data_IF_728087217851
#
_entry.id   IF_728087217851
#
_cell.length_a   1.000
_cell.length_b   1.000
_cell.length_c   1.000
_cell.angle_alpha   90.00
_cell.angle_beta   90.00
_cell.angle_gamma   90.00
#
_symmetry.space_group_name_H-M   'P 1'
#
loop_
_entity.id
_entity.type
_entity.pdbx_description
1 polymer ?
#
# COMPACT_ATOMS: atom_id res chain seq x y z
N UNK A 1 -2.39 -4.81 -23.50
CA UNK A 1 -2.48 -4.40 -24.76
C UNK A 1 -3.92 -5.42 -24.82
N UNK A 2 -5.25 -5.36 -25.11
CA UNK A 2 -6.60 -5.87 -25.48
C UNK A 2 -6.41 -6.14 -27.12
N UNK A 3 -6.25 -7.18 -27.55
CA UNK A 3 -6.87 -7.45 -29.16
C UNK A 3 -7.88 -6.52 -29.61
N UNK A 4 -7.42 -5.60 -30.79
CA UNK A 4 -8.89 -4.76 -31.11
C UNK A 4 -9.73 -6.13 -31.29
N UNK A 5 -11.03 -5.91 -30.26
CA UNK A 5 -12.18 -6.75 -30.95
C UNK A 5 -12.67 -5.95 -32.44
N UNK A 6 -12.81 -7.38 -32.92
CA UNK A 6 -14.28 -7.17 -34.60
C UNK A 6 -15.51 -6.42 -34.11
N UNK A 7 -15.42 -5.53 -35.03
CA UNK A 7 -16.93 -4.72 -35.40
C UNK A 7 -18.20 -5.82 -34.60
N UNK A 8 -18.74 -6.89 -35.23
CA UNK A 8 -19.57 -7.88 -34.93
C UNK A 8 -19.52 -7.84 -33.57
N UNK A 9 -18.17 -8.31 -32.63
CA UNK A 9 -18.00 -8.47 -31.17
C UNK A 9 -18.60 -7.38 -30.14
N UNK A 10 -17.89 -6.16 -31.05
CA UNK A 10 -18.16 -4.78 -30.22
C UNK A 10 -20.11 -4.69 -30.56
N UNK A 11 -20.46 -4.81 -31.75
CA UNK A 11 -22.08 -4.53 -31.28
C UNK A 11 -22.55 -5.23 -30.59
N UNK A 12 -22.16 -6.51 -30.34
CA UNK A 12 -22.90 -7.68 -28.96
C UNK A 12 -22.76 -7.40 -27.95
N UNK A 13 -21.60 -6.83 -27.81
CA UNK A 13 -21.64 -6.44 -26.38
C UNK A 13 -22.27 -4.87 -26.26
N UNK A 14 -22.13 -4.22 -26.80
CA UNK A 14 -22.98 -2.92 -26.85
C UNK A 14 -24.93 -3.03 -26.25
N UNK A 15 -25.30 -4.09 -27.39
CA UNK A 15 -26.51 -4.75 -27.37
C UNK A 15 -26.81 -5.25 -25.88
N UNK A 16 -25.92 -6.32 -25.45
CA UNK A 16 -26.11 -7.00 -23.95
C UNK A 16 -25.87 -5.69 -23.16
N UNK A 17 -25.14 -4.62 -23.23
CA UNK A 17 -24.98 -3.33 -22.67
C UNK A 17 -26.40 -2.55 -22.24
N UNK A 18 -26.77 -2.39 -23.14
CA UNK A 18 -28.09 -1.21 -23.30
C UNK A 18 -29.17 -2.61 -23.16
N UNK A 19 -29.37 -3.77 -22.99
CA UNK A 19 -30.44 -4.33 -22.40
C UNK A 19 -30.44 -4.58 -20.87
N UNK A 20 -29.02 -4.54 -20.07
CA UNK A 20 -28.88 -4.13 -18.49
C UNK A 20 -29.41 -2.79 -18.18
N UNK A 21 -28.88 -2.04 -18.73
CA UNK A 21 -29.34 -0.45 -19.05
C UNK A 21 -30.48 -0.37 -18.98
N UNK A 22 -31.20 -0.37 -19.77
CA UNK A 22 -32.86 -0.09 -20.08
C UNK A 22 -33.24 -1.07 -18.95
N UNK A 23 -33.30 -1.94 -18.15
CA UNK A 23 -33.09 -2.95 -17.17
C UNK A 23 -32.90 -2.35 -15.76
N UNK A 24 -32.45 -1.25 -15.63
CA UNK A 24 -32.06 -0.74 -14.02
C UNK A 24 -33.53 -0.04 -13.37
N UNK A 25 -33.19 -0.06 -12.31
CA UNK A 25 -34.71 0.15 -11.67
C UNK A 25 -34.17 2.18 -11.81
N UNK A 26 -33.22 2.58 -12.15
CA UNK A 26 -33.07 3.87 -12.30
C UNK A 26 -32.90 4.51 -13.70
N UNK A 27 -33.14 3.70 -14.24
CA UNK A 27 -33.41 4.10 -16.14
C UNK A 27 -34.33 5.23 -16.69
N UNK A 28 -34.54 5.29 -15.63
CA UNK A 28 -36.15 7.16 -15.95
C UNK A 28 -34.89 8.11 -15.21
N UNK A 29 -34.01 7.79 -14.67
CA UNK A 29 -33.34 8.96 -13.64
C UNK A 29 -31.95 9.17 -14.82
N UNK A 30 -31.77 8.36 -15.77
CA UNK A 30 -30.39 8.29 -16.32
C UNK A 30 -30.92 10.02 -17.49
N UNK A 31 -30.39 10.10 -18.21
CA UNK A 31 -30.53 10.92 -19.22
C UNK A 31 -29.92 9.92 -20.78
N UNK A 32 -30.52 9.94 -21.38
CA UNK A 32 -29.81 9.20 -22.53
C UNK A 32 -29.02 9.84 -23.13
N UNK A 33 -28.53 10.71 -23.46
CA UNK A 33 -27.26 11.25 -23.60
C UNK A 33 -26.07 10.51 -22.70
N UNK A 34 -26.49 10.80 -21.71
CA UNK A 34 -24.92 10.11 -20.40
C UNK A 34 -24.92 8.56 -20.99
N UNK A 35 -26.18 7.80 -20.71
CA UNK A 35 -26.16 6.43 -20.89
C UNK A 35 -25.28 6.10 -22.40
N UNK A 36 -25.49 6.92 -23.43
CA UNK A 36 -24.69 6.89 -24.51
C UNK A 36 -23.85 6.46 -24.70
N UNK A 37 -23.26 7.91 -24.15
CA UNK A 37 -21.45 8.34 -24.01
C UNK A 37 -21.24 7.83 -23.06
N UNK A 38 -21.18 6.84 -21.63
CA UNK A 38 -21.01 6.02 -20.82
C UNK A 38 -21.10 4.24 -21.63
N UNK A 39 -21.96 3.78 -22.37
CA UNK A 39 -21.69 2.90 -22.97
C UNK A 39 -20.71 2.67 -24.32
N UNK A 40 -20.49 4.30 -24.77
CA UNK A 40 -19.64 4.09 -26.38
C UNK A 40 -18.05 4.04 -25.23
N UNK A 41 -17.97 4.73 -24.67
CA UNK A 41 -16.58 4.68 -23.43
C UNK A 41 -16.42 3.33 -22.91
N UNK A 42 -17.45 2.78 -22.11
CA UNK A 42 -17.01 1.64 -21.67
C UNK A 42 -17.24 0.54 -22.42
N UNK A 43 -17.23 0.60 -23.53
CA UNK A 43 -17.78 -0.96 -24.41
C UNK A 43 -16.39 -0.58 -25.27
N UNK A 44 -15.97 0.83 -25.65
CA UNK A 44 -14.71 0.92 -26.39
C UNK A 44 -13.37 0.70 -25.86
N UNK A 45 -13.05 0.96 -24.25
CA UNK A 45 -12.18 0.61 -23.40
C UNK A 45 -11.73 -0.22 -23.18
N UNK A 46 -12.94 -1.26 -22.56
CA UNK A 46 -13.06 -2.70 -21.58
C UNK A 46 -13.76 -3.59 -22.54
N UNK A 47 -14.18 -3.61 -23.82
CA UNK A 47 -14.78 -4.71 -24.55
C UNK A 47 -16.12 -5.47 -23.40
N UNK A 48 -15.80 -6.79 -23.67
CA UNK A 48 -16.78 -7.63 -23.24
C UNK A 48 -17.00 -7.54 -21.14
N UNK A 49 -15.85 -7.15 -21.12
CA UNK A 49 -15.47 -6.74 -19.26
C UNK A 49 -17.10 -5.35 -18.95
N UNK A 50 -17.10 -4.42 -20.18
CA UNK A 50 -18.26 -3.64 -19.76
C UNK A 50 -19.43 -4.16 -19.76
N UNK A 51 -19.82 -5.54 -19.77
CA UNK A 51 -21.22 -6.35 -18.67
C UNK A 51 -21.12 -6.04 -17.32
N UNK A 52 -19.52 -6.16 -17.01
CA UNK A 52 -19.52 -6.60 -15.75
C UNK A 52 -20.36 -5.17 -15.21
N UNK A 53 -19.54 -4.07 -15.41
CA UNK A 53 -19.40 -2.55 -15.31
C UNK A 53 -21.18 -2.39 -15.36
N UNK A 54 -21.95 -3.05 -16.47
CA UNK A 54 -22.87 -2.45 -16.31
C UNK A 54 -23.75 -3.10 -15.26
N UNK A 55 -23.72 -4.73 -14.90
CA UNK A 55 -24.22 -5.19 -13.97
C UNK A 55 -24.09 -4.43 -13.07
N UNK A 56 -23.02 -4.20 -12.16
CA UNK A 56 -22.65 -2.92 -11.09
C UNK A 56 -23.70 -1.97 -11.13
N UNK A 57 -23.97 -0.84 -12.22
CA UNK A 57 -24.70 -0.16 -12.17
C UNK A 57 -25.93 -0.13 -11.26
N UNK A 58 -26.62 -1.55 -10.90
CA UNK A 58 -27.79 -2.15 -10.48
C UNK A 58 -27.63 -2.37 -8.74
N UNK A 59 -27.30 -1.57 -8.02
CA UNK A 59 -26.78 -1.57 -6.25
C UNK A 59 -25.22 -1.06 -6.15
N UNK A 60 -25.30 -1.13 -4.82
CA UNK A 60 -24.20 -0.82 -4.53
C UNK A 60 -23.40 -1.97 -4.14
N UNK A 61 -21.73 -2.71 -3.77
CA UNK A 61 -21.37 -2.84 -3.25
C UNK A 61 -20.03 -3.00 -2.58
N UNK A 62 -20.00 -4.21 -1.90
CA UNK A 62 -19.41 -4.03 -0.58
C UNK A 62 -18.14 -2.89 -0.60
N UNK A 63 -17.30 -2.97 -1.85
CA UNK A 63 -16.14 -1.76 -1.74
C UNK A 63 -16.90 -0.45 -1.72
N UNK A 64 -17.97 -0.06 -1.87
CA UNK A 64 -18.54 1.40 -2.19
C UNK A 64 -19.23 1.36 -1.13
N UNK A 65 -19.87 0.47 0.02
CA UNK A 65 -20.79 1.09 0.73
C UNK A 65 -19.81 1.41 2.39
N UNK A 66 -18.41 1.21 2.59
CA UNK A 66 -18.24 1.80 3.54
C UNK A 66 -17.27 3.35 3.03
N UNK A 67 -17.84 3.22 1.77
CA UNK A 67 -17.57 4.78 1.23
C UNK A 67 -19.17 5.84 1.53
N UNK A 68 -19.96 5.38 1.03
CA UNK A 68 -21.32 5.74 1.45
C UNK A 68 -21.28 5.86 3.14
N UNK A 69 -21.22 5.20 3.64
CA UNK A 69 -21.10 5.36 5.28
C UNK A 69 -20.71 6.61 5.78
N UNK A 70 -19.16 6.65 5.55
CA UNK A 70 -18.45 7.45 5.86
C UNK A 70 -18.97 8.91 5.45
N UNK A 71 -19.28 9.04 4.31
CA UNK A 71 -19.99 9.75 3.75
C UNK A 71 -21.13 10.62 4.52
N UNK A 72 -21.75 9.75 4.84
CA UNK A 72 -23.31 9.72 5.73
C UNK A 72 -22.87 10.88 7.05
N UNK A 73 -22.11 9.77 7.88
CA UNK A 73 -21.25 10.41 8.35
C UNK A 73 -20.61 11.83 8.74
N UNK A 74 -20.29 12.70 7.22
CA UNK A 74 -20.11 13.64 7.54
C UNK A 74 -18.30 13.79 6.78
N UNK A 75 -17.78 12.43 6.54
CA UNK A 75 -16.80 12.00 6.76
C UNK A 75 -15.84 11.69 4.95
N UNK A 76 -14.99 11.89 4.83
CA UNK A 76 -14.42 11.48 3.77
C UNK A 76 -13.69 10.31 4.20
N UNK A 77 -14.14 9.48 2.69
CA UNK A 77 -13.68 8.33 2.93
C UNK A 77 -12.22 7.92 2.28
N UNK A 78 -11.67 6.61 2.73
CA UNK A 78 -9.71 6.70 1.87
C UNK A 78 -10.13 6.67 0.41
N UNK A 79 -8.66 6.99 0.09
CA UNK A 79 -8.06 7.07 -0.90
C UNK A 79 -9.22 8.04 -1.49
N UNK A 80 -9.51 9.35 -0.82
CA UNK A 80 -10.65 10.10 -1.36
C UNK A 80 -11.88 10.07 -2.47
N UNK A 81 -12.18 8.94 -2.55
CA UNK A 81 -13.39 8.64 -2.78
C UNK A 81 -14.75 9.00 -2.08
N UNK A 82 -15.84 9.33 -2.86
CA UNK A 82 -16.98 9.94 -2.33
C UNK A 82 -18.50 9.46 -2.83
N UNK A 83 -19.37 9.26 -1.84
CA UNK A 83 -20.78 9.18 -2.22
C UNK A 83 -20.94 9.91 -3.53
N UNK A 84 -20.64 11.30 -3.81
CA UNK A 84 -20.83 11.84 -5.09
C UNK A 84 -20.30 11.29 -5.88
N UNK A 85 -19.16 10.93 -6.32
CA UNK A 85 -18.57 9.66 -7.33
C UNK A 85 -19.75 8.33 -7.85
N UNK A 86 -19.61 8.13 -6.51
CA UNK A 86 -20.12 6.69 -6.41
C UNK A 86 -22.15 7.09 -7.40
N UNK A 87 -22.34 8.17 -6.80
CA UNK A 87 -23.96 8.41 -7.30
C UNK A 87 -23.77 8.80 -8.62
N UNK A 88 -23.03 9.40 -9.43
CA UNK A 88 -22.55 9.89 -10.45
C UNK A 88 -22.29 8.61 -11.50
N UNK A 89 -21.66 7.60 -10.66
CA UNK A 89 -21.47 6.25 -11.91
C UNK A 89 -22.58 5.61 -11.93
N UNK A 90 -23.68 5.51 -11.45
CA UNK A 90 -24.64 4.80 -10.62
C UNK A 90 -25.88 5.43 -11.69
N UNK A 91 -25.79 6.62 -11.73
CA UNK A 91 -26.49 7.83 -13.53
C UNK A 91 -26.19 7.30 -14.91
N UNK A 92 -24.92 6.99 -14.73
CA UNK A 92 -23.93 6.86 -16.00
C UNK A 92 -23.26 8.19 -16.26
N UNK A 93 -23.40 9.14 -15.48
CA UNK A 93 -22.92 10.52 -15.52
C UNK A 93 -21.16 10.44 -15.53
N UNK A 94 -20.55 9.17 -15.06
CA UNK A 94 -19.57 9.26 -15.14
C UNK A 94 -19.03 7.77 -16.15
N UNK A 95 -17.97 7.42 -16.58
CA UNK A 95 -17.60 6.17 -16.78
C UNK A 95 -16.26 5.30 -15.70
N UNK A 96 -16.66 4.70 -15.12
CA UNK A 96 -15.40 3.99 -14.29
C UNK A 96 -13.96 4.24 -14.97
N UNK A 97 -13.55 4.53 -14.22
CA UNK A 97 -11.82 5.01 -14.42
C UNK A 97 -10.99 3.51 -14.76
N UNK A 98 -10.33 3.64 -15.60
CA UNK A 98 -9.08 2.98 -16.32
C UNK A 98 -8.92 2.26 -15.04
N UNK A 99 -8.24 0.86 -15.22
CA UNK A 99 -7.64 0.17 -14.35
C UNK A 99 -6.25 0.61 -13.51
N UNK A 100 -6.78 1.09 -12.21
CA UNK A 100 -5.02 2.07 -12.11
C UNK A 100 -3.98 0.57 -11.46
N UNK A 101 -2.79 0.96 -11.42
CA UNK A 101 -1.78 -0.24 -10.75
C UNK A 101 -2.40 -0.98 -9.58
N UNK A 102 -2.78 -0.60 -9.21
CA UNK A 102 -3.92 -1.01 -7.49
C UNK A 102 -4.33 -1.95 -7.98
N UNK A 103 -5.70 -1.74 -8.99
CA UNK A 103 -7.04 -2.75 -9.16
C UNK A 103 -6.06 -3.93 -10.01
N UNK A 104 -5.45 -3.52 -10.93
CA UNK A 104 -4.74 -4.58 -11.73
C UNK A 104 -3.89 -5.53 -10.86
N UNK A 105 -3.10 -4.85 -9.84
CA UNK A 105 -2.15 -5.67 -8.87
C UNK A 105 -3.32 -6.79 -8.48
N UNK A 106 -4.16 -6.40 -7.49
CA UNK A 106 -5.73 -7.27 -6.80
C UNK A 106 -6.12 -7.95 -7.91
N UNK A 107 -6.51 -7.79 -9.37
CA UNK A 107 -6.93 -8.59 -9.75
C UNK A 107 -5.74 -10.01 -10.21
N UNK A 108 -4.48 -9.45 -10.89
CA UNK A 108 -3.55 -10.63 -10.98
C UNK A 108 -3.22 -11.27 -9.95
N UNK A 109 -3.20 -10.92 -8.66
CA UNK A 109 -2.82 -11.85 -7.33
C UNK A 109 -3.72 -12.26 -6.64
N UNK A 110 -5.11 -12.59 -6.60
CA UNK A 110 -6.23 -12.80 -6.05
C UNK A 110 -5.79 -14.51 -6.11
N UNK A 111 -5.58 -15.42 -7.20
CA UNK A 111 -5.36 -16.49 -7.00
C UNK A 111 -4.33 -17.06 -6.43
N UNK A 112 -3.54 -16.58 -6.14
CA UNK A 112 -2.46 -16.64 -6.18
C UNK A 112 -2.64 -16.48 -4.36
N UNK A 113 -2.61 -15.18 -3.87
CA UNK A 113 -3.63 -15.16 -2.44
C UNK A 113 -4.39 -16.15 -1.68
N UNK A 114 -5.22 -16.46 -2.57
CA UNK A 114 -6.53 -17.25 -2.23
C UNK A 114 -5.02 -18.52 -2.04
N UNK A 115 -4.65 -19.19 -3.23
CA UNK A 115 -3.60 -20.52 -2.94
C UNK A 115 -3.20 -20.25 -1.52
N UNK A 116 -2.64 -19.13 -1.00
CA UNK A 116 -1.68 -19.13 0.43
C UNK A 116 -2.71 -19.54 1.41
N UNK A 117 -3.13 -18.85 1.17
CA UNK A 117 -4.75 -18.30 2.25
C UNK A 117 -4.53 -19.80 2.29
N UNK A 118 -5.61 -20.81 2.02
CA UNK A 118 -5.67 -21.98 1.98
C UNK A 118 -4.92 -22.83 2.71
N UNK A 119 -3.39 -22.44 2.39
CA UNK A 119 -2.56 -23.15 2.86
C UNK A 119 -2.18 -22.91 4.22
N UNK A 120 -2.44 -21.82 4.60
CA UNK A 120 -1.91 -21.22 6.03
C UNK A 120 -2.82 -21.36 6.64
N UNK A 121 -4.26 -21.30 6.62
CA UNK A 121 -5.63 -21.97 7.44
C UNK A 121 -6.00 -23.30 6.96
N UNK A 122 -5.54 -23.99 6.04
CA UNK A 122 -6.07 -25.30 5.93
C UNK A 122 -7.24 -25.09 5.30
N UNK A 123 -7.36 -24.23 4.69
CA UNK A 123 -8.66 -24.11 4.21
C UNK A 123 -9.04 -24.67 2.95
N UNK A 124 -10.64 -24.69 2.27
CA UNK A 124 -11.19 -25.19 1.54
C UNK A 124 -12.24 -24.49 1.39
N UNK A 125 -12.17 -23.86 -0.33
CA UNK A 125 -13.10 -23.21 -0.72
C UNK A 125 -15.04 -24.16 -0.12
N UNK A 126 -15.93 -23.45 0.33
CA UNK A 126 -17.24 -24.13 0.01
C UNK A 126 -17.86 -23.69 -1.12
N UNK A 127 -17.46 -24.54 -2.31
CA UNK A 127 -18.30 -24.13 -3.52
C UNK A 127 -19.71 -23.61 -3.71
N UNK A 128 -20.60 -24.48 -2.58
CA UNK A 128 -22.05 -23.95 -2.77
C UNK A 128 -22.32 -22.87 -1.63
N UNK A 129 -21.77 -22.30 -0.78
CA UNK A 129 -21.86 -21.32 -0.16
C UNK A 129 -21.67 -20.11 -1.06
N UNK A 130 -20.10 -20.15 -1.60
CA UNK A 130 -19.92 -19.23 -2.52
C UNK A 130 -20.93 -18.85 -3.89
N UNK A 131 -21.29 -20.31 -4.20
CA UNK A 131 -22.11 -20.16 -5.53
C UNK A 131 -23.53 -19.34 -4.89
N UNK A 132 -24.02 -19.75 -4.00
CA UNK A 132 -25.20 -19.15 -3.19
C UNK A 132 -24.55 -17.35 -3.36
N UNK A 133 -24.11 -17.08 -2.81
CA UNK A 133 -23.04 -15.63 -2.23
C UNK A 133 -23.21 -14.57 -3.85
N UNK A 134 -22.20 -15.60 -4.46
CA UNK A 134 -21.78 -14.58 -5.34
C UNK A 134 -23.17 -14.09 -6.29
N UNK A 135 -24.43 -15.00 -6.26
CA UNK A 135 -25.82 -15.11 -7.39
C UNK A 135 -26.43 -13.98 -5.97
N UNK A 136 -26.54 -13.61 -5.39
CA UNK A 136 -27.28 -13.33 -3.97
C UNK A 136 -27.36 -11.44 -4.36
N UNK A 137 -29.14 -12.09 -3.54
CA UNK A 137 -29.31 -10.45 -4.16
C UNK A 137 -30.37 -9.86 -2.52
N UNK A 138 -30.26 -9.52 -1.96
CA UNK A 138 -30.39 -9.04 -0.38
C UNK A 138 -32.14 -8.28 -0.80
N UNK A 139 -32.38 -8.02 0.53
CA UNK A 139 -33.85 -7.61 0.71
C UNK A 139 -33.95 -6.38 0.29
N UNK A 140 -32.76 -5.82 0.56
CA UNK A 140 -33.00 -4.17 -0.19
C UNK A 140 -32.45 -4.49 -1.43
N UNK A 141 -33.13 -3.57 -2.63
CA UNK A 141 -33.06 -3.32 -3.91
C UNK A 141 -31.60 -3.15 -4.33
N UNK A 142 -30.62 -2.67 -3.80
CA UNK A 142 -29.20 -2.12 -3.91
C UNK A 142 -28.10 -2.74 -3.71
N UNK A 143 -28.91 -3.49 -2.64
CA UNK A 143 -27.36 -4.41 -2.00
C UNK A 143 -27.00 -5.47 -2.89
N UNK A 144 -25.74 -5.19 -3.11
CA UNK A 144 -25.25 -6.61 -4.09
C UNK A 144 -23.62 -6.96 -3.58
N UNK A 145 -23.18 -8.16 -3.35
CA UNK A 145 -21.66 -8.67 -3.07
C UNK A 145 -20.98 -9.32 -4.14
N UNK A 146 -19.72 -9.05 -3.97
CA UNK A 146 -19.02 -10.34 -5.20
C UNK A 146 -17.82 -10.29 -4.06
N UNK A 147 -18.01 -11.79 -3.14
CA UNK A 147 -17.03 -12.41 -2.51
C UNK A 147 -15.69 -13.05 -3.04
N UNK A 148 -14.97 -12.39 -2.39
CA UNK A 148 -13.77 -12.99 -2.85
C UNK A 148 -13.32 -14.71 -2.82
N UNK A 149 -14.02 -14.78 -1.33
CA UNK A 149 -14.27 -16.70 -1.08
C UNK A 149 -15.45 -16.64 0.26
N UNK A 150 -15.82 -17.69 0.14
CA UNK A 150 -16.72 -18.45 1.10
C UNK A 150 -15.91 -19.80 1.93
N UNK A 151 -15.04 -19.71 2.95
CA UNK A 151 -14.42 -21.16 2.95
C UNK A 151 -14.43 -21.99 4.09
N UNK A 152 -14.14 -23.22 3.72
CA UNK A 152 -14.53 -24.08 5.43
C UNK A 152 -12.59 -24.38 5.74
N UNK A 153 -12.72 -23.68 7.09
CA UNK A 153 -11.36 -23.93 7.75
C UNK A 153 -11.66 -24.44 9.36
N UNK A 154 -10.37 -24.97 9.50
CA UNK A 154 -10.93 -25.81 11.35
C UNK A 154 -10.17 -24.42 12.56
N UNK A 155 -10.63 -23.42 12.17
CA UNK A 155 -10.77 -22.34 13.06
C UNK A 155 -11.98 -21.78 13.67
N UNK A 156 -12.18 -20.96 15.27
CA UNK A 156 -13.49 -20.61 15.16
C UNK A 156 -13.05 -19.19 16.20
N UNK A 157 -13.38 -18.22 15.39
CA UNK A 157 -13.55 -16.94 16.44
C UNK A 157 -14.00 -17.24 18.12
N UNK A 158 -13.07 -16.72 18.64
CA UNK A 158 -13.57 -16.45 20.48
C UNK A 158 -12.96 -14.54 20.55
N UNK A 159 -13.89 -14.46 21.04
CA UNK A 159 -14.46 -12.84 21.92
C UNK A 159 -13.56 -13.19 22.99
N UNK A 160 -12.25 -11.84 23.62
CA UNK A 160 -11.72 -11.86 24.73
C UNK A 160 -12.62 -11.28 25.27
N UNK A 161 -12.03 -10.82 27.10
CA UNK A 161 -12.40 -10.10 27.90
C UNK A 161 -13.03 -8.81 27.46
N UNK A 162 -11.97 -8.04 26.93
CA UNK A 162 -11.40 -6.93 26.24
C UNK A 162 -12.06 -6.24 24.66
N UNK A 163 -12.66 -7.26 24.52
CA UNK A 163 -13.92 -7.16 23.21
C UNK A 163 -12.76 -7.56 22.20
N UNK A 164 -11.30 -8.00 22.37
CA UNK A 164 -10.64 -8.52 21.15
C UNK A 164 -10.89 -9.70 20.54
N UNK A 165 -10.58 -10.31 19.58
CA UNK A 165 -11.48 -11.02 18.45
C UNK A 165 -9.87 -11.94 17.92
N UNK A 166 -9.79 -13.22 18.56
CA UNK A 166 -8.96 -13.79 18.18
C UNK A 166 -9.37 -15.38 17.88
N UNK A 167 -8.44 -16.30 17.24
CA UNK A 167 -8.87 -17.44 16.63
C UNK A 167 -8.43 -19.05 17.51
N UNK A 168 -9.31 -19.72 17.59
CA UNK A 168 -8.90 -21.23 18.25
C UNK A 168 -9.06 -22.17 17.14
N UNK A 169 -7.75 -22.63 17.08
CA UNK A 169 -7.32 -24.35 16.16
C UNK A 169 -8.36 -25.01 16.52
N UNK A 170 -9.59 -25.88 15.56
CA UNK A 170 -10.90 -26.56 16.08
C UNK A 170 -10.24 -27.90 14.92
N UNK A 171 -9.28 -28.45 14.67
CA UNK A 171 -8.66 -30.14 14.67
C UNK A 171 -10.01 -30.95 14.17
N UNK A 172 -10.70 -31.92 13.16
CA UNK A 172 -11.83 -32.24 12.68
C UNK A 172 -12.91 -31.64 13.00
N UNK A 173 -13.04 -30.33 12.43
CA UNK A 173 -14.45 -29.11 12.78
C UNK A 173 -13.99 -28.35 11.63
N UNK A 174 -14.80 -27.98 10.29
CA UNK A 174 -14.54 -27.52 9.69
C UNK A 174 -15.57 -26.09 9.72
N UNK A 175 -14.99 -24.85 9.77
CA UNK A 175 -16.25 -23.65 10.06
C UNK A 175 -16.18 -23.12 9.21
N UNK A 176 -17.37 -22.76 8.49
CA UNK A 176 -17.51 -21.31 6.95
C UNK A 176 -17.05 -20.04 7.93
N UNK A 177 -16.41 -19.35 6.74
CA UNK A 177 -15.94 -18.18 6.99
C UNK A 177 -16.24 -17.43 5.69
N UNK A 178 -16.39 -16.22 5.94
CA UNK A 178 -16.46 -15.36 4.58
C UNK A 178 -14.99 -14.43 4.52
N UNK A 179 -14.44 -14.71 3.92
CA UNK A 179 -13.01 -14.06 3.78
C UNK A 179 -12.63 -13.01 2.34
N UNK A 180 -11.85 -12.36 2.29
CA UNK A 180 -11.90 -10.80 1.67
C UNK A 180 -10.45 -10.98 1.33
N UNK A 181 -9.85 -10.37 -0.16
CA UNK A 181 -8.30 -10.49 -0.10
C UNK A 181 -7.53 -9.28 -0.87
N UNK A 182 -7.29 -8.66 -0.26
CA UNK A 182 -6.28 -7.39 -0.47
C UNK A 182 -4.83 -7.87 -0.66
N UNK A 183 -4.42 -7.16 -1.98
CA UNK A 183 -2.92 -7.13 -2.39
C UNK A 183 -2.77 -5.40 -2.15
N UNK A 184 -2.77 -4.76 -1.42
CA UNK A 184 -2.25 -3.66 -1.09
C UNK A 184 -0.64 -3.18 -1.28
N UNK A 185 -0.40 -1.76 -1.71
CA UNK A 185 0.95 -1.93 -2.09
C UNK A 185 1.83 -1.95 -0.53
N UNK A 186 1.28 -1.40 0.59
CA UNK A 186 1.85 -1.70 1.69
C UNK A 186 0.90 -2.06 2.61
N UNK A 187 0.91 -3.05 3.84
CA UNK A 187 0.46 -3.36 4.53
C UNK A 187 0.40 -2.47 6.18
N UNK A 188 -0.31 -1.81 6.70
CA UNK A 188 -0.14 -1.18 8.02
C UNK A 188 0.10 -2.37 9.03
N UNK A 189 0.91 -1.81 9.98
CA UNK A 189 1.20 -2.33 11.24
C UNK A 189 0.58 -2.40 12.30
N UNK A 190 -0.51 -1.93 12.06
CA UNK A 190 -1.26 -1.85 12.92
C UNK A 190 -2.55 -3.00 13.00
N UNK A 191 -3.19 -3.06 14.44
CA UNK A 191 -4.00 -4.11 14.32
C UNK A 191 -5.73 -3.85 13.66
N UNK A 192 -5.82 -2.72 13.65
CA UNK A 192 -7.09 -2.17 12.84
C UNK A 192 -7.35 -2.34 11.60
N UNK A 193 -8.42 -2.69 10.65
CA UNK A 193 -8.55 -2.69 9.92
C UNK A 193 -9.29 -1.21 9.36
N UNK A 194 -9.18 -0.52 8.42
CA UNK A 194 -10.11 0.14 7.35
C UNK A 194 -11.40 0.07 7.66
N UNK A 195 -11.79 1.32 8.47
CA UNK A 195 -13.54 0.74 8.45
C UNK A 195 -14.34 0.81 7.16
N UNK A 196 -13.57 0.46 5.84
CA UNK A 196 -14.20 0.77 4.99
C UNK A 196 -14.28 -0.60 4.22
N UNK A 197 -13.32 -1.74 4.74
CA UNK A 197 -12.88 -3.15 4.93
C UNK A 197 -14.06 -3.69 5.52
N UNK A 198 -14.44 -3.56 6.83
CA UNK A 198 -15.35 -3.27 7.87
C UNK A 198 -16.89 -3.68 7.47
N UNK A 199 -17.33 -2.71 6.69
CA UNK A 199 -18.07 -2.56 5.94
C UNK A 199 -18.75 -3.37 5.20
N UNK A 200 -17.47 -3.58 4.46
CA UNK A 200 -17.26 -4.23 3.11
C UNK A 200 -18.08 -6.09 3.32
N UNK A 201 -16.97 -6.45 4.52
CA UNK A 201 -17.20 -7.57 4.80
C UNK A 201 -18.67 -7.85 5.98
N UNK A 202 -19.54 -7.07 6.54
CA UNK A 202 -20.58 -7.18 7.36
C UNK A 202 -21.54 -6.72 6.14
N UNK A 203 -21.52 -6.29 5.20
CA UNK A 203 -22.37 -6.36 3.96
C UNK A 203 -22.61 -7.74 3.36
N UNK A 204 -21.25 -8.07 3.03
CA UNK A 204 -21.47 -9.80 2.55
C UNK A 204 -21.78 -10.77 4.24
N UNK A 205 -21.83 -10.82 5.24
CA UNK A 205 -22.25 -11.33 6.34
C UNK A 205 -23.63 -11.02 6.24
N UNK A 206 -24.38 -9.88 5.68
CA UNK A 206 -25.76 -9.40 6.21
C UNK A 206 -26.34 -10.44 4.84
N UNK A 207 -25.95 -10.37 3.70
CA UNK A 207 -26.11 -11.35 2.46
C UNK A 207 -26.32 -12.65 2.86
N UNK A 208 -24.89 -13.27 3.37
CA UNK A 208 -24.81 -14.76 4.03
C UNK A 208 -26.42 -14.91 4.83
N UNK A 209 -26.60 -14.08 5.56
CA UNK A 209 -27.69 -14.68 7.10
C UNK A 209 -28.87 -14.44 5.96
N UNK A 210 -29.32 -13.53 4.88
CA UNK A 210 -30.67 -13.15 3.91
C UNK A 210 -30.49 -14.56 2.99
N UNK A 211 -29.65 -15.14 2.71
CA UNK A 211 -29.16 -16.49 1.69
C UNK A 211 -29.34 -17.91 2.34
N UNK A 212 -29.37 -17.49 3.73
CA UNK A 212 -29.01 -18.82 4.55
C UNK A 212 -28.12 -19.62 4.47
N UNK A 213 -26.65 -18.58 4.19
CA UNK A 213 -25.32 -19.52 4.36
C UNK A 213 -24.72 -18.57 5.88
N UNK A 214 -24.88 -19.55 6.65
CA UNK A 214 -24.52 -19.50 8.57
C UNK A 214 -22.84 -19.84 8.19
N UNK A 215 -22.36 -18.36 8.15
CA UNK A 215 -20.48 -18.25 8.53
C UNK A 215 -20.71 -17.98 10.23
N UNK A 216 -19.61 -18.47 10.73
CA UNK A 216 -18.77 -18.31 12.33
C UNK A 216 -18.20 -16.59 12.46
N UNK A 217 -17.26 -16.51 11.23
CA UNK A 217 -16.86 -15.40 11.27
C UNK A 217 -16.51 -14.96 10.02
N UNK A 218 -15.58 -13.27 9.75
CA UNK A 218 -15.30 -12.78 8.87
C UNK A 218 -13.97 -12.80 9.16
N UNK A 219 -12.94 -12.64 7.77
CA UNK A 219 -11.65 -12.49 8.01
C UNK A 219 -10.84 -11.62 6.32
N UNK A 220 -10.36 -10.18 6.72
CA UNK A 220 -9.59 -9.60 5.88
C UNK A 220 -8.62 -10.01 5.73
N UNK A 221 -7.77 -10.88 4.41
CA UNK A 221 -6.74 -11.65 4.37
C UNK A 221 -6.04 -10.26 3.69
N UNK A 222 -4.62 -9.34 4.06
CA UNK A 222 -3.85 -8.65 3.42
C UNK A 222 -2.26 -9.51 2.95
N UNK A 223 -2.16 -9.27 1.75
CA UNK A 223 -0.83 -9.73 1.32
C UNK A 223 0.14 -8.68 1.50
N UNK A 224 0.82 -9.20 2.27
CA UNK A 224 2.26 -7.88 2.58
C UNK A 224 4.03 -8.41 1.73
N UNK A 225 3.62 -8.07 0.96
CA UNK A 225 4.37 -8.07 -0.24
C UNK A 225 6.15 -7.92 0.04
N UNK A 226 6.83 -7.16 1.42
CA UNK A 226 7.44 -6.58 2.27
C UNK A 226 8.19 -7.75 2.82
N UNK A 227 7.40 -8.85 3.66
CA UNK A 227 7.81 -10.12 4.41
C UNK A 227 7.23 -11.16 3.76
N UNK A 228 6.68 -11.14 3.04
CA UNK A 228 6.11 -12.30 1.97
C UNK A 228 4.97 -13.06 2.83
N UNK A 229 4.13 -12.63 3.94
CA UNK A 229 3.16 -12.89 4.53
C UNK A 229 1.86 -12.25 4.15
N UNK A 230 0.87 -13.16 4.66
CA UNK A 230 -0.20 -12.81 4.60
C UNK A 230 -0.62 -12.10 6.56
N UNK A 231 -1.52 -11.02 6.59
CA UNK A 231 -1.83 -10.25 7.82
C UNK A 231 -3.39 -10.63 7.38
N UNK A 232 -3.65 -11.32 8.78
CA UNK A 232 -5.13 -11.83 8.47
C UNK A 232 -6.09 -11.33 9.80
N UNK A 233 -6.55 -10.43 9.65
CA UNK A 233 -7.40 -9.78 10.77
C UNK A 233 -8.97 -10.01 10.76
N UNK A 234 -9.41 -10.57 11.55
CA UNK A 234 -10.51 -11.21 12.15
C UNK A 234 -11.51 -10.20 12.11
N UNK A 235 -12.36 -9.98 11.85
CA UNK A 235 -13.82 -9.02 11.62
C UNK A 235 -14.87 -9.42 12.77
N UNK A 236 -15.38 -8.87 13.60
CA UNK A 236 -16.05 -9.09 14.52
C UNK A 236 -17.76 -8.76 13.55
N UNK A 237 -18.90 -9.87 14.39
CA UNK A 237 -20.39 -8.86 13.58
C UNK A 237 -20.60 -7.93 14.32
N UNK A 238 -20.88 -6.85 13.70
CA UNK A 238 -21.34 -5.74 14.71
C UNK A 238 -22.68 -5.50 14.37
N UNK A 239 -23.91 -4.99 14.81
CA UNK A 239 -25.07 -4.39 14.46
C UNK A 239 -25.04 -3.06 14.27
N UNK A 240 -24.24 -2.59 14.68
CA UNK A 240 -23.99 -1.00 14.83
C UNK A 240 -23.75 -0.60 13.30
N UNK A 241 -22.53 -1.67 12.84
CA UNK A 241 -22.51 -1.50 11.43
C UNK A 241 -22.92 -1.86 10.48
N UNK A 242 -23.92 -2.83 10.64
CA UNK A 242 -24.89 -3.43 10.25
C UNK A 242 -25.95 -2.43 10.14
N UNK A 243 -26.56 -2.13 10.69
CA UNK A 243 -27.69 -0.53 10.68
C UNK A 243 -27.13 0.68 10.12
N UNK A 244 -25.71 0.90 10.41
CA UNK A 244 -25.33 2.02 9.57
C UNK A 244 -25.28 1.47 7.77
N UNK A 245 -24.72 0.50 7.57
CA UNK A 245 -24.86 0.00 6.45
C UNK A 245 -26.42 0.38 5.53
N UNK A 246 -27.21 0.07 6.24
CA UNK A 246 -29.27 -0.75 5.89
C UNK A 246 -29.05 1.15 5.11
N UNK A 247 -28.98 2.17 6.94
CA UNK A 247 -29.24 3.63 6.38
C UNK A 247 -28.23 4.38 5.28
N UNK A 248 -26.80 3.94 5.34
CA UNK A 248 -26.39 4.84 3.72
C UNK A 248 -26.58 4.21 2.55
N UNK A 249 -27.04 2.78 2.45
CA UNK A 249 -27.29 2.24 0.95
C UNK A 249 -28.65 2.75 0.84
N UNK A 250 -29.62 2.79 2.03
CA UNK A 250 -31.22 3.06 1.53
C UNK A 250 -31.46 4.75 1.23
N UNK A 251 -30.58 5.82 1.75
CA UNK A 251 -30.42 6.97 1.73
C UNK A 251 -29.76 7.27 0.67
N UNK A 252 -28.39 6.62 -0.10
CA UNK A 252 -28.10 7.06 -1.60
C UNK A 252 -28.90 6.26 -2.42
N UNK A 253 -29.36 5.42 -2.30
CA UNK A 253 -30.36 4.52 -3.65
C UNK A 253 -31.04 5.25 -3.57
N UNK A 254 -31.94 5.81 -2.55
CA UNK A 254 -33.11 6.95 -3.07
C UNK A 254 -32.50 8.37 -3.39
N UNK A 255 -31.29 8.93 -3.47
CA UNK A 255 -30.40 9.88 -4.30
C UNK A 255 -30.59 9.19 -5.87
N UNK A 256 -29.92 7.90 -6.18
CA UNK A 256 -29.67 7.19 -7.54
C UNK A 256 -31.43 7.26 -8.42
N UNK A 257 -32.18 6.74 -7.48
CA UNK A 257 -33.56 6.69 -7.64
C UNK A 257 -34.17 8.11 -8.08
N UNK A 258 -33.60 9.03 -7.43
CA UNK A 258 -34.67 10.29 -8.10
C UNK A 258 -33.64 11.51 -8.91
N UNK A 259 -31.98 10.66 -9.39
CA UNK A 259 -30.82 11.62 -10.59
C UNK A 259 -30.18 12.33 -9.57
N UNK A 260 -30.61 12.14 -8.38
CA UNK A 260 -29.89 13.47 -7.68
C UNK A 260 -28.85 13.57 -7.52
N UNK A 261 -27.50 13.25 -7.13
CA UNK A 261 -26.17 13.90 -6.93
C UNK A 261 -25.92 14.52 -5.46
N UNK A 262 -25.43 13.87 -4.66
CA UNK A 262 -25.19 13.74 -3.15
C UNK A 262 -24.08 15.12 -3.40
N UNK A 263 -24.10 16.27 -2.58
CA UNK A 263 -22.68 17.18 -2.48
C UNK A 263 -21.87 16.58 -1.91
N UNK A 264 -20.09 16.60 -2.47
CA UNK A 264 -18.85 16.64 -1.90
C UNK A 264 -18.97 16.84 -0.91
N UNK A 265 -18.62 15.65 0.07
CA UNK A 265 -18.16 15.74 1.82
C UNK A 265 -17.07 16.74 1.57
N UNK A 266 -16.61 17.75 2.03
CA UNK A 266 -15.66 18.88 2.02
C UNK A 266 -14.39 18.67 3.60
N UNK A 267 -13.40 18.11 3.73
CA UNK A 267 -12.77 18.39 5.04
C UNK A 267 -13.14 19.97 5.10
N UNK A 268 -13.21 19.51 7.05
CA UNK A 268 -13.82 21.15 7.19
C UNK A 268 -12.13 22.08 6.94
N UNK A 269 -12.61 23.28 6.46
CA UNK A 269 -11.67 24.32 6.46
C UNK A 269 -10.48 24.37 7.48
N UNK A 270 -9.10 24.61 7.85
CA UNK A 270 -8.50 24.38 9.00
C UNK A 270 -8.54 25.99 9.54
N UNK A 271 -9.66 26.03 10.53
CA UNK A 271 -9.85 26.97 11.51
C UNK A 271 -9.54 26.55 12.86
N UNK A 272 -9.27 28.00 13.66
CA UNK A 272 -8.79 27.81 15.13
C UNK A 272 -7.52 27.41 15.38
N UNK A 273 -6.55 27.06 14.48
CA UNK A 273 -5.57 26.48 15.19
C UNK A 273 -4.57 27.15 16.01
N UNK A 274 -5.30 28.42 16.45
CA UNK A 274 -4.26 29.19 17.51
C UNK A 274 -3.90 28.11 19.02
N UNK A 275 -4.45 27.27 18.87
CA UNK A 275 -3.91 26.34 19.91
C UNK A 275 -2.79 25.72 20.14
N UNK A 276 -3.28 24.93 18.97
CA UNK A 276 -2.18 23.96 18.15
C UNK A 276 -1.13 24.57 17.92
N UNK A 277 -1.36 25.81 16.78
CA UNK A 277 -0.22 26.46 16.75
C UNK A 277 1.59 27.04 18.55
N UNK A 278 0.48 27.31 19.53
CA UNK A 278 0.72 27.96 20.18
C UNK A 278 1.61 26.41 21.10
N UNK A 279 0.80 25.27 21.29
CA UNK A 279 0.94 23.87 22.19
C UNK A 279 2.59 23.04 21.30
N UNK A 280 2.70 23.63 20.12
CA UNK A 280 3.75 22.96 19.28
C UNK A 280 5.11 24.14 18.74
N UNK A 281 5.01 25.09 19.59
CA UNK A 281 5.51 25.92 19.44
C UNK A 281 7.06 25.81 19.57
N UNK A 282 7.16 24.87 20.66
CA UNK A 282 8.46 24.68 21.48
C UNK A 282 9.08 23.16 20.41
N UNK A 283 8.29 22.64 19.78
CA UNK A 283 8.10 21.54 18.52
C UNK A 283 8.84 22.30 17.56
N UNK A 284 8.11 22.76 17.04
CA UNK A 284 8.31 23.85 15.70
C UNK A 284 9.84 24.52 15.85
N UNK A 285 10.45 24.97 17.22
CA UNK A 285 11.36 25.67 17.27
C UNK A 285 12.28 24.62 17.31
N UNK A 286 12.41 23.62 18.00
CA UNK A 286 13.51 23.17 18.12
C UNK A 286 13.96 22.19 16.95
N UNK A 287 12.48 21.91 15.96
CA UNK A 287 12.97 21.02 14.16
C UNK A 287 13.57 22.10 13.95
N UNK A 288 13.44 23.25 13.87
CA UNK A 288 13.96 24.49 13.19
C UNK A 288 15.43 24.60 13.43
N UNK A 289 16.18 24.11 14.83
CA UNK A 289 17.16 24.28 15.16
C UNK A 289 17.98 23.21 14.55
N UNK A 290 17.18 22.15 14.78
CA UNK A 290 18.05 20.76 14.44
C UNK A 290 18.00 20.99 12.54
N UNK A 291 16.75 21.56 12.16
CA UNK A 291 17.46 21.46 10.29
C UNK A 291 18.36 22.69 10.25
N UNK A 292 18.56 23.68 10.94
CA UNK A 292 19.60 24.62 10.71
C UNK A 292 20.57 24.04 11.07
N UNK A 293 20.85 23.80 12.31
CA UNK A 293 22.61 22.65 12.81
C UNK A 293 22.95 21.68 11.88
N UNK A 294 22.26 21.11 11.41
CA UNK A 294 22.45 20.12 10.35
C UNK A 294 22.96 20.16 9.53
N UNK A 295 22.37 21.56 8.51
CA UNK A 295 22.83 22.04 7.18
C UNK A 295 23.89 22.75 7.44
N UNK A 296 24.62 23.24 8.50
CA UNK A 296 25.64 24.60 9.06
C UNK A 296 26.58 23.03 9.28
N UNK A 297 26.56 22.77 9.99
CA UNK A 297 27.66 21.19 10.20
C UNK A 297 28.02 20.62 9.57
N UNK A 298 26.83 20.17 8.58
CA UNK A 298 27.38 19.78 6.99
C UNK A 298 28.20 20.10 6.23
N UNK A 299 27.69 22.02 5.96
CA UNK A 299 28.39 22.71 5.38
C UNK A 299 29.89 22.87 5.89
N UNK A 300 29.92 22.71 6.92
CA UNK A 300 31.47 23.21 7.76
C UNK A 300 32.75 21.63 8.04
N UNK A 301 31.44 20.65 7.75
CA UNK A 301 32.68 19.36 7.50
C UNK A 301 32.64 18.86 5.78
N UNK A 302 31.88 19.56 4.82
CA UNK A 302 32.59 19.81 3.48
C UNK A 302 33.60 20.36 3.19
N UNK A 303 33.62 22.05 3.46
CA UNK A 303 34.77 22.70 4.13
C UNK A 303 35.91 21.79 4.40
N UNK A 304 35.92 21.62 5.74
CA UNK A 304 36.68 20.60 6.40
C UNK A 304 36.92 19.13 5.35
N UNK A 305 36.57 18.82 4.53
CA UNK A 305 36.86 17.85 4.02
C UNK A 305 37.59 17.85 2.87
N UNK A 306 37.24 19.70 2.27
CA UNK A 306 38.19 19.85 0.92
C UNK A 306 39.46 20.17 1.62
N UNK A 307 39.74 20.85 2.85
CA UNK A 307 41.19 20.79 3.70
C UNK A 307 42.17 19.93 3.45
N UNK A 308 41.63 18.48 4.14
CA UNK A 308 41.73 17.68 4.55
C UNK A 308 42.08 16.65 3.38
N UNK A 309 41.52 16.84 2.47
CA UNK A 309 41.76 16.15 0.83
C UNK A 309 42.53 17.06 0.14
N UNK A 310 42.76 18.36 0.11
CA UNK A 310 43.84 19.23 -0.82
C UNK A 310 45.21 18.43 -0.81
N UNK A 311 46.24 18.16 0.40
CA UNK A 311 47.13 17.46 0.35
C UNK A 311 47.08 16.03 -0.25
N UNK A 312 46.39 15.36 -0.27
CA UNK A 312 45.89 14.14 -1.25
C UNK A 312 45.86 13.85 -2.80
N UNK A 313 45.54 15.76 -3.17
CA UNK A 313 45.55 15.50 -4.56
C UNK A 313 46.34 15.29 -5.45
N UNK A 314 46.60 14.23 -6.65
CA UNK A 314 47.55 14.08 -7.21
C UNK A 314 48.47 12.64 -6.78
N UNK A 315 47.88 12.12 -5.71
CA UNK A 315 48.05 10.74 -4.86
C UNK A 315 47.05 10.07 -5.19
N UNK A 316 47.27 8.43 -5.27
CA UNK A 316 46.51 7.33 -5.27
C UNK A 316 46.56 6.86 -3.76
N UNK A 317 45.42 6.78 -3.05
CA UNK A 317 45.45 5.58 -1.99
C UNK A 317 45.11 4.05 -2.13
N UNK A 318 44.74 3.53 -3.29
CA UNK A 318 44.17 2.55 -3.56
C UNK A 318 43.82 1.86 -2.02
N UNK A 319 44.00 0.62 -1.77
CA UNK A 319 44.03 -0.11 -0.75
C UNK A 319 44.28 0.47 1.23
N UNK A 320 45.20 1.72 1.04
CA UNK A 320 45.88 2.56 1.92
C UNK A 320 44.29 2.78 2.69
N UNK A 321 44.25 2.55 4.48
CA UNK A 321 43.55 3.50 4.65
C UNK A 321 44.48 3.96 5.63
N UNK A 322 44.36 5.60 5.58
CA UNK A 322 44.56 7.01 6.49
C UNK A 322 43.87 7.02 7.69
N UNK A 323 44.41 6.42 8.82
CA UNK A 323 43.87 7.07 10.16
C UNK A 323 44.47 8.51 10.31
N UNK A 324 43.52 9.68 10.29
CA UNK A 324 44.31 10.82 10.59
C UNK A 324 43.14 11.04 12.53
N UNK A 325 44.59 11.37 13.14
CA UNK A 325 44.21 11.59 14.09
C UNK A 325 45.12 11.35 15.19
N UNK A 326 45.30 11.24 16.35
CA UNK A 326 46.03 11.18 17.46
C UNK A 326 46.63 9.28 17.28
N UNK A 327 47.73 9.04 17.34
CA UNK A 327 48.39 8.16 17.72
C UNK A 327 47.76 6.76 18.02
N UNK A 328 47.25 6.14 17.76
CA UNK A 328 46.26 4.69 18.08
C UNK A 328 44.68 5.22 18.78
N UNK A 329 44.27 6.49 18.31
CA UNK A 329 43.24 6.72 18.65
C UNK A 329 42.82 7.83 17.34
N UNK A 330 42.79 7.27 16.21
CA UNK A 330 41.92 8.11 15.30
C UNK A 330 40.77 8.73 15.34
N UNK A 331 40.70 9.86 14.53
CA UNK A 331 39.20 10.69 14.85
C UNK A 331 38.48 10.21 13.69
N UNK A 332 39.23 10.19 12.30
CA UNK A 332 38.87 9.96 11.00
C UNK A 332 39.69 8.67 10.56
N UNK A 333 38.95 8.15 9.61
CA UNK A 333 39.91 7.58 8.28
C UNK A 333 39.43 7.55 7.27
N UNK A 334 40.46 8.08 6.43
CA UNK A 334 40.69 8.37 5.00
C UNK A 334 40.95 6.94 4.04
N UNK A 335 39.66 6.66 3.13
CA UNK A 335 40.28 5.86 2.02
C UNK A 335 39.58 6.19 1.24
N UNK A 336 40.01 5.42 0.01
CA UNK A 336 39.51 5.70 -1.59
C UNK A 336 38.51 4.63 -1.78
N UNK A 337 36.99 4.87 -2.39
CA UNK A 337 36.52 3.92 -2.85
C UNK A 337 36.81 4.18 -4.16
N UNK A 338 37.32 2.97 -5.28
CA UNK A 338 37.55 3.00 -6.62
C UNK A 338 36.05 3.17 -7.44
N UNK A 339 35.72 4.26 -8.18
CA UNK A 339 35.04 4.30 -9.08
C UNK A 339 35.31 4.43 -10.40
N UNK A 340 34.68 3.84 -11.14
CA UNK A 340 34.77 4.10 -12.44
C UNK A 340 34.42 4.66 -13.03
N UNK A 341 35.37 5.84 -14.10
CA UNK A 341 34.78 6.85 -14.76
C UNK A 341 33.78 6.65 -15.87
N UNK A 342 32.13 6.37 -15.77
CA UNK A 342 31.48 5.80 -16.32
C UNK A 342 31.56 5.94 -17.77
N UNK A 343 31.43 7.62 -17.41
CA UNK A 343 31.30 8.63 -19.04
C UNK A 343 32.18 8.65 -19.79
N UNK A 344 33.83 8.60 -19.28
CA UNK A 344 34.87 8.09 -19.87
C UNK A 344 35.39 6.65 -20.51
N UNK A 345 34.54 5.94 -19.46
CA UNK A 345 34.63 4.39 -20.35
C UNK A 345 33.75 4.28 -21.27
N UNK A 346 32.53 4.72 -21.68
CA UNK A 346 31.41 4.99 -22.31
C UNK A 346 31.71 5.45 -23.94
N UNK A 347 33.03 6.70 -23.64
CA UNK A 347 33.22 7.36 -25.20
C UNK A 347 34.74 6.06 -25.28
N UNK A 348 35.47 5.74 -24.86
CA UNK A 348 36.72 4.79 -25.24
C UNK A 348 36.23 3.38 -25.50
N UNK A 349 35.00 3.34 -24.97
CA UNK A 349 35.26 1.55 -25.05
C UNK A 349 33.85 1.86 -26.05
N UNK A 350 34.10 0.02 -26.69
CA UNK A 350 32.84 0.05 -27.78
C UNK A 350 32.02 -0.70 -26.99
N UNK A 351 30.62 -0.89 -27.21
CA UNK A 351 29.49 -1.63 -26.61
C UNK A 351 29.80 -3.34 -26.33
N UNK A 352 30.85 -3.76 -27.35
CA UNK A 352 30.93 -5.11 -26.62
C UNK A 352 31.62 -5.46 -25.67
N UNK A 353 32.59 -4.48 -25.54
CA UNK A 353 33.96 -4.32 -24.80
C UNK A 353 33.17 -3.89 -23.36
N UNK A 354 32.26 -3.06 -23.52
CA UNK A 354 31.54 -2.65 -21.87
C UNK A 354 30.59 -3.78 -21.72
N UNK A 355 30.00 -4.68 -22.27
CA UNK A 355 29.30 -5.58 -21.88
C UNK A 355 29.97 -6.75 -21.90
N UNK A 356 31.51 -6.82 -22.04
CA UNK A 356 32.52 -7.95 -21.46
C UNK A 356 32.46 -7.82 -20.25
N UNK A 357 33.00 -6.48 -19.89
CA UNK A 357 33.51 -5.56 -18.23
C UNK A 357 32.15 -5.53 -17.33
N UNK A 358 30.77 -5.83 -17.58
CA UNK A 358 29.61 -5.90 -16.74
C UNK A 358 30.26 -6.93 -15.49
N UNK A 359 29.80 -6.03 -14.32
CA UNK A 359 29.94 -7.33 -13.15
C UNK A 359 28.18 -6.97 -12.79
N UNK A 360 28.05 -8.76 -12.30
CA UNK A 360 26.90 -9.10 -12.20
C UNK A 360 25.68 -8.09 -11.57
N UNK A 361 24.52 -7.83 -11.51
CA UNK A 361 23.68 -6.70 -11.47
C UNK A 361 23.54 -7.36 -9.80
N UNK A 362 23.04 -6.41 -8.86
CA UNK A 362 22.09 -7.00 -7.27
C UNK A 362 21.02 -6.90 -8.15
N UNK A 363 20.26 -8.23 -8.66
CA UNK A 363 19.15 -9.21 -8.60
C UNK A 363 19.10 -10.54 -8.77
N UNK A 364 18.55 -11.28 -8.67
CA UNK A 364 18.60 -12.55 -8.98
C UNK A 364 18.35 -12.92 -10.60
N UNK A 365 19.35 -12.23 -11.76
CA UNK A 365 19.18 -12.36 -12.62
C UNK A 365 18.82 -13.50 -13.92
N UNK A 366 19.19 -14.32 -13.14
CA UNK A 366 19.05 -15.91 -14.01
C UNK A 366 17.36 -16.11 -13.52
N UNK A 367 16.62 -16.17 -12.43
CA UNK A 367 15.72 -16.02 -12.29
C UNK A 367 14.85 -15.19 -13.07
N UNK A 368 15.12 -13.97 -12.74
CA UNK A 368 14.42 -13.08 -13.97
C UNK A 368 14.10 -13.09 -15.41
N UNK A 369 15.47 -13.61 -15.72
CA UNK A 369 15.96 -14.16 -16.98
C UNK A 369 15.44 -15.37 -17.23
N UNK A 370 15.03 -15.98 -16.80
CA UNK A 370 14.51 -17.71 -17.17
C UNK A 370 12.86 -16.77 -17.42
N UNK A 371 12.45 -16.91 -16.52
CA UNK A 371 10.70 -16.20 -16.01
C UNK A 371 10.71 -15.18 -17.24
N UNK A 372 11.04 -14.06 -17.64
CA UNK A 372 11.37 -13.10 -18.97
C UNK A 372 11.75 -14.40 -20.17
N UNK A 373 12.38 -15.12 -20.01
CA UNK A 373 12.79 -16.22 -21.39
C UNK A 373 11.50 -16.80 -21.55
N UNK A 374 11.10 -17.73 -20.90
CA UNK A 374 9.81 -18.47 -20.50
C UNK A 374 8.48 -17.82 -21.00
N UNK A 375 8.59 -16.18 -21.09
CA UNK A 375 7.48 -15.28 -21.32
C UNK A 375 7.79 -14.93 -22.79
N UNK A 376 9.04 -14.98 -23.49
CA UNK A 376 9.64 -14.27 -24.71
C UNK A 376 10.12 -12.91 -25.07
N UNK A 377 10.18 -12.12 -24.22
CA UNK A 377 10.29 -10.91 -23.44
C UNK A 377 12.04 -10.47 -24.16
N UNK A 378 12.52 -10.28 -24.98
CA UNK A 378 14.18 -9.63 -25.14
C UNK A 378 14.37 -8.71 -23.89
N UNK A 379 15.40 -8.94 -23.28
CA UNK A 379 16.36 -9.05 -21.91
C UNK A 379 16.79 -8.27 -22.43
N UNK A 380 17.36 -7.71 -23.60
CA UNK A 380 18.40 -6.99 -24.03
C UNK A 380 18.65 -5.72 -23.55
N UNK A 381 17.80 -5.09 -24.15
CA UNK A 381 17.47 -3.43 -23.86
C UNK A 381 17.50 -2.99 -22.43
N UNK A 382 16.71 -3.89 -21.09
CA UNK A 382 16.89 -3.79 -20.11
C UNK A 382 17.60 -3.93 -18.93
N UNK A 383 19.19 -4.36 -19.89
CA UNK A 383 20.22 -4.30 -19.20
C UNK A 383 20.93 -2.55 -18.25
N UNK A 384 20.64 -2.62 -17.13
CA UNK A 384 21.90 -1.23 -16.84
C UNK A 384 23.11 -2.01 -16.72
N UNK A 385 24.20 -1.62 -17.01
CA UNK A 385 25.04 -1.69 -17.15
C UNK A 385 25.62 -1.68 -15.71
N UNK A 386 26.14 -2.30 -14.78
CA UNK A 386 27.11 -2.10 -13.92
C UNK A 386 28.21 -2.47 -13.93
N UNK A 387 29.52 -1.65 -14.28
CA UNK A 387 30.91 -2.23 -15.02
C UNK A 387 31.44 -2.70 -14.23
N UNK A 388 31.93 -3.86 -13.56
CA UNK A 388 33.04 -4.49 -12.71
C UNK A 388 34.23 -3.89 -12.76
N UNK A 389 35.00 -2.70 -11.95
CA UNK A 389 36.46 -2.01 -12.00
C UNK A 389 37.18 -3.01 -12.30
N UNK A 390 37.46 -4.33 -12.16
CA UNK A 390 38.69 -5.39 -12.47
C UNK A 390 38.16 -5.94 -13.41
N UNK A 391 37.13 -6.22 -13.99
CA UNK A 391 37.37 -6.33 -15.64
C UNK A 391 37.24 -5.46 -16.46
N UNK A 392 36.65 -4.19 -16.24
CA UNK A 392 36.98 -3.00 -16.96
C UNK A 392 38.46 -2.36 -17.14
N UNK A 393 39.20 -2.55 -15.69
CA UNK A 393 40.66 -1.96 -15.44
C UNK A 393 41.61 -3.35 -16.88
N UNK A 394 41.37 -4.42 -16.76
CA UNK A 394 41.94 -5.70 -17.42
C UNK A 394 42.00 -5.58 -19.05
N UNK A 395 40.64 -5.31 -19.16
CA UNK A 395 39.79 -4.71 -20.65
C UNK A 395 40.88 -3.60 -21.63
N UNK A 396 40.38 -2.36 -20.63
CA UNK A 396 41.52 -1.55 -20.86
C UNK A 396 42.94 -1.62 -21.05
N UNK A 397 43.59 -2.62 -20.43
CA UNK A 397 45.38 -2.81 -20.26
C UNK A 397 45.42 -3.53 -21.72
N UNK A 398 44.26 -4.72 -21.78
CA UNK A 398 44.49 -5.16 -22.93
C UNK A 398 44.47 -4.58 -24.31
N UNK A 399 43.52 -3.67 -24.61
CA UNK A 399 43.70 -2.99 -25.63
C UNK A 399 44.08 -1.55 -25.70
N UNK A 400 45.19 -1.30 -24.84
CA UNK A 400 46.57 -0.67 -24.81
C UNK A 400 45.78 0.86 -24.29
N UNK A 401 44.95 1.29 -23.39
CA UNK A 401 44.26 2.08 -23.11
C UNK A 401 45.32 1.96 -21.52
N UNK A 402 45.84 2.71 -21.12
CA UNK A 402 46.07 3.39 -19.70
C UNK A 402 44.95 3.11 -18.80
N UNK A 403 44.35 1.93 -18.00
CA UNK A 403 44.03 1.37 -17.15
C UNK A 403 43.46 2.45 -15.83
N UNK A 404 44.32 3.16 -15.91
CA UNK A 404 44.57 3.85 -14.62
C UNK A 404 43.92 5.35 -14.96
N UNK A 405 43.98 5.43 -16.17
CA UNK A 405 42.76 6.64 -16.91
C UNK A 405 41.42 6.93 -16.38
N UNK A 406 41.23 5.64 -16.10
CA UNK A 406 39.58 5.17 -16.06
C UNK A 406 39.07 4.86 -14.88
N UNK A 407 40.38 4.75 -14.02
CA UNK A 407 39.68 4.71 -12.20
C UNK A 407 39.84 6.29 -11.51
N UNK A 408 38.56 6.74 -11.11
CA UNK A 408 38.74 7.86 -10.17
C UNK A 408 38.49 7.53 -8.68
N UNK A 409 39.44 7.72 -7.75
CA UNK A 409 39.54 7.29 -6.50
C UNK A 409 38.37 8.83 -5.85
N UNK A 410 37.13 8.06 -4.97
CA UNK A 410 36.42 8.73 -4.23
C UNK A 410 36.94 8.89 -3.05
N UNK A 411 37.28 9.84 -2.45
CA UNK A 411 37.93 9.83 -0.68
C UNK A 411 36.58 9.76 -0.01
N UNK A 412 36.72 9.13 0.80
CA UNK A 412 35.54 8.76 1.62
C UNK A 412 35.99 8.53 3.12
N UNK A 413 35.33 9.79 3.89
CA UNK A 413 35.72 9.95 5.31
C UNK A 413 34.90 8.99 6.51
N UNK A 414 35.41 8.18 6.77
CA UNK A 414 34.81 7.43 8.03
C UNK A 414 35.16 8.05 9.64
N UNK A 415 33.82 8.57 10.49
CA UNK A 415 33.99 9.03 11.65
C UNK A 415 34.33 7.93 12.64
N UNK A 416 35.35 8.33 13.01
CA UNK A 416 35.21 6.86 14.83
C UNK A 416 34.22 6.53 15.16
N UNK A 417 33.66 5.56 15.75
CA UNK A 417 32.73 5.00 16.31
C UNK A 417 32.33 6.09 17.96
N UNK A 418 33.43 6.90 18.29
CA UNK A 418 33.36 7.10 19.70
C UNK A 418 33.02 8.79 19.96
N UNK A 419 33.47 9.32 18.05
CA UNK A 419 33.42 10.98 18.14
C UNK A 419 31.81 10.80 17.92
N UNK A 420 31.66 9.56 17.04
CA UNK A 420 29.99 9.28 16.32
C UNK A 420 29.33 9.38 18.00
N UNK A 421 29.36 8.68 19.00
CA UNK A 421 28.53 8.39 19.90
C UNK A 421 28.69 9.98 20.47
N UNK A 422 29.88 10.57 20.90
CA UNK A 422 29.81 11.60 21.60
C UNK A 422 28.58 12.65 20.79
N UNK A 423 29.37 12.84 19.57
CA UNK A 423 27.78 13.97 19.12
C UNK A 423 26.44 13.34 19.17
N UNK A 424 26.53 12.23 18.94
CA UNK A 424 24.43 11.78 19.51
C UNK A 424 24.49 12.36 20.75
N UNK A 425 25.39 11.54 21.76
CA UNK A 425 25.16 12.59 23.33
C UNK A 425 24.75 13.97 23.48
N UNK A 426 25.83 14.50 22.89
CA UNK A 426 25.77 16.18 22.73
C UNK A 426 24.30 16.39 22.13
N UNK A 427 23.89 16.04 20.80
CA UNK A 427 22.52 16.22 20.38
C UNK A 427 21.54 15.84 20.85
N UNK A 428 21.15 14.91 21.98
CA UNK A 428 19.95 14.24 22.78
C UNK A 428 20.27 14.92 23.99
N UNK A 429 21.78 16.02 24.82
CA UNK A 429 21.74 16.59 25.30
C UNK A 429 21.15 18.13 25.28
N UNK A 430 21.41 18.48 24.12
CA UNK A 430 21.23 19.95 23.55
C UNK A 430 19.89 19.66 23.02
N UNK A 431 19.20 18.70 22.40
CA UNK A 431 17.78 18.79 22.10
C UNK A 431 16.76 17.75 22.30
N UNK A 432 16.90 17.48 23.71
CA UNK A 432 16.19 16.42 24.31
C UNK A 432 14.48 16.21 24.01
N UNK A 433 14.56 15.24 23.19
CA UNK A 433 12.78 14.72 23.01
C UNK A 433 11.76 14.82 24.30
N UNK A 434 11.65 15.85 24.89
CA UNK A 434 10.93 16.22 25.90
C UNK A 434 9.83 17.07 25.34
N UNK A 435 9.08 16.17 24.06
CA UNK A 435 7.74 16.90 23.84
C UNK A 435 6.48 16.23 24.98
N UNK A 436 6.20 17.03 26.14
CA UNK A 436 4.60 16.42 26.45
C UNK A 436 3.79 16.35 24.94
N UNK A 437 3.42 15.61 24.78
CA UNK A 437 1.83 15.54 23.89
C UNK A 437 0.80 16.20 24.39
N UNK A 438 0.42 17.13 23.74
CA UNK A 438 -0.81 18.13 24.24
C UNK A 438 -1.87 17.57 24.65
N UNK A 439 -2.51 17.28 25.44
CA UNK A 439 -3.43 16.27 25.56
C UNK A 439 -4.12 14.83 25.83
N UNK A 440 -2.52 13.96 26.20
CA UNK A 440 -2.09 12.57 26.68
C UNK A 440 -2.37 13.20 27.73
N UNK A 441 -3.30 13.31 29.22
CA UNK A 441 -3.73 12.96 30.44
C UNK A 441 -2.94 11.18 30.28
N UNK A 442 -2.17 11.20 31.11
CA UNK A 442 -0.85 10.18 31.31
C UNK A 442 -2.48 9.24 32.01
N UNK A 443 -3.03 8.40 31.59
CA UNK A 443 -4.20 7.60 32.51
C UNK A 443 -3.39 6.58 33.74
N UNK A 444 -2.08 6.74 33.69
CA UNK A 444 -1.45 6.01 34.63
C UNK A 444 -1.28 6.88 36.20
N UNK A 445 -2.11 8.23 36.63
CA UNK A 445 -2.23 8.36 37.97
C UNK A 445 -3.66 8.18 39.04
N UNK A 446 -4.08 7.14 38.36
CA UNK A 446 -5.50 6.89 39.14
C UNK A 446 -5.49 5.52 40.03
N UNK A 447 -4.52 4.94 40.19
CA UNK A 447 -4.38 3.94 41.15
C UNK A 447 -3.47 3.71 42.04
N UNK A 448 -2.84 5.18 42.57
CA UNK A 448 -2.61 4.99 44.02
C UNK A 448 -3.49 6.03 45.04
N UNK A 449 -4.78 5.53 45.66
CA UNK A 449 -5.38 5.90 46.60
C UNK A 449 -6.43 5.05 46.72
N UNK A 450 -6.13 4.06 48.12
CA UNK A 450 -6.91 3.57 49.33
C UNK A 450 -7.05 2.29 49.21
N UNK A 451 -5.84 1.81 50.27
CA UNK A 451 -5.92 0.77 51.14
C UNK A 451 -5.38 1.44 52.09
N UNK A 452 -5.61 2.13 53.36
CA UNK A 452 -5.97 1.91 54.80
C UNK A 452 -7.26 1.87 55.13
N UNK A 453 -7.56 0.44 55.70
CA UNK A 453 -8.48 0.07 56.59
C UNK A 453 -7.97 -0.62 57.55
N UNK A 454 -8.39 -0.51 58.77
CA UNK A 454 -7.80 -1.29 60.30
C UNK A 454 -8.41 -2.82 60.30
N UNK A 455 -7.32 -3.76 61.09
CA UNK A 455 -8.03 -4.46 61.35
C UNK A 455 -8.60 -4.17 63.48
N UNK A 456 -9.89 -4.62 63.46
CA UNK A 456 -10.11 -5.28 64.29
C UNK A 456 -9.93 -6.28 65.55
N UNK A 457 -9.50 -6.35 66.94
CA UNK A 457 -9.27 -7.69 67.93
C UNK A 457 -10.97 -8.12 67.53
N UNK A 458 -10.52 -9.43 68.17
CA UNK A 458 -12.01 -10.18 68.44
C UNK A 458 -11.65 -11.15 67.63
#
# INVERSE_FOLDING_TARGET
>A
MSNPQTSSERDHTEQKVWTLVDALPQREAIDSSDAKTWVDEVVGAHGEAAIWHAIRLNGFGGSEIGVLVRNQAGERADHQASAHDIVEGKLMRRAPLESTSHLRRGHENEAYHATRFYKKHHAVRDEVAFKVLSEAKGSRAWMRYSPDDVTLKPLMPIVGEDGGITTVHTPGQLHRWLDDYKAPSQVESGDEIAFQYACQLHQGAILCAEAGVEIVGMMLSQFDWANWALKDDVVAWSPEIGQMILEAGDHYWECVLRGEVPPYIRKPALDGMDGYIKDYEAAAQMYANLAALADAAKKRADDIRGVLAAPLEGYKLADVKLPVGLVGRPALTISAKRMMDRELASKLLTPDQLDACAGGSVLDADKMKEALTQLGVDTKPMRKRDLDANKLYSMAAEIGLDPDALVVEQLTFSVDKAIKAQMQAYVDEHYPMAFARPGCEDEASVNEAGHDDEAPVG
#
